data_IF_098941224493
#
_entry.id   IF_098941224493
#
_cell.length_a   1.000
_cell.length_b   1.000
_cell.length_c   1.000
_cell.angle_alpha   90.00
_cell.angle_beta   90.00
_cell.angle_gamma   90.00
#
_symmetry.space_group_name_H-M   'P 1'
#
loop_
_entity.id
_entity.type
_entity.pdbx_description
1 polymer ?
#
# COMPACT_ATOMS: atom_id res chain seq x y z
N UNK A 1 -44.73 -2.80 -15.80
CA UNK A 1 -44.20 -2.90 -14.25
C UNK A 1 -43.05 -2.88 -14.42
N UNK A 2 -42.38 -1.88 -15.32
CA UNK A 2 -40.97 -1.93 -15.73
C UNK A 2 -39.91 -1.44 -15.35
N UNK A 3 -39.09 -1.33 -14.39
CA UNK A 3 -37.85 -0.37 -13.84
C UNK A 3 -37.23 -0.27 -15.22
N UNK A 4 -36.70 0.62 -15.42
CA UNK A 4 -35.88 1.28 -16.29
C UNK A 4 -34.80 1.05 -16.20
N UNK A 5 -34.06 0.64 -17.23
CA UNK A 5 -32.34 -0.11 -16.91
C UNK A 5 -31.85 0.93 -15.81
N UNK A 6 -31.55 1.73 -15.83
CA UNK A 6 -30.89 3.15 -15.11
C UNK A 6 -31.25 2.69 -13.48
N UNK A 7 -32.65 1.88 -13.16
CA UNK A 7 -32.92 1.79 -11.80
C UNK A 7 -32.09 0.54 -11.04
N UNK A 8 -31.72 -0.48 -11.85
CA UNK A 8 -31.38 -1.49 -12.02
C UNK A 8 -29.84 -1.61 -11.90
N UNK A 9 -29.10 -0.30 -12.36
CA UNK A 9 -27.50 0.10 -12.02
C UNK A 9 -26.84 0.63 -11.05
N UNK A 10 -28.37 1.09 -10.16
CA UNK A 10 -28.52 2.09 -8.93
C UNK A 10 -28.45 1.31 -7.63
N UNK A 11 -28.65 -0.08 -7.96
CA UNK A 11 -29.27 -1.13 -6.55
C UNK A 11 -27.84 -1.66 -6.66
N UNK A 12 -26.87 -2.11 -7.46
CA UNK A 12 -25.52 -2.94 -7.18
C UNK A 12 -24.75 -2.13 -6.19
N UNK A 13 -24.13 -3.03 -5.47
CA UNK A 13 -22.74 -2.10 -4.34
C UNK A 13 -22.01 -2.17 -4.79
N UNK A 14 -21.01 -0.80 -4.07
CA UNK A 14 -19.91 -0.52 -4.85
C UNK A 14 -18.75 -1.01 -4.28
N UNK A 15 -18.83 -2.52 -4.36
CA UNK A 15 -18.09 -3.84 -4.11
C UNK A 15 -18.46 -4.21 -5.54
N UNK A 16 -19.59 -4.81 -6.17
CA UNK A 16 -19.79 -5.05 -7.03
C UNK A 16 -18.98 -3.97 -8.26
N UNK A 17 -19.57 -2.98 -8.41
CA UNK A 17 -18.80 -1.72 -9.08
C UNK A 17 -17.29 -1.98 -9.51
N UNK A 18 -16.70 -2.21 -8.08
CA UNK A 18 -15.16 -2.67 -7.87
C UNK A 18 -14.80 -3.58 -8.65
N UNK A 19 -15.35 -4.96 -8.84
CA UNK A 19 -15.05 -6.33 -9.44
C UNK A 19 -15.28 -5.41 -10.94
N UNK A 20 -16.59 -5.24 -11.45
CA UNK A 20 -16.65 -4.58 -12.72
C UNK A 20 -16.29 -4.00 -13.24
N UNK A 21 -15.78 -2.93 -12.90
CA UNK A 21 -14.40 -1.89 -13.27
C UNK A 21 -13.33 -2.84 -13.65
N UNK A 22 -12.77 -3.71 -12.66
CA UNK A 22 -11.71 -4.44 -12.35
C UNK A 22 -11.11 -5.22 -13.88
N UNK A 23 -12.70 -5.96 -13.81
CA UNK A 23 -12.94 -7.01 -15.27
C UNK A 23 -12.49 -5.76 -16.92
N UNK A 24 -13.48 -5.16 -17.00
CA UNK A 24 -13.46 -3.88 -17.86
C UNK A 24 -11.99 -3.31 -17.78
N UNK A 25 -11.68 -3.10 -17.05
CA UNK A 25 -10.33 -2.45 -17.43
C UNK A 25 -9.14 -3.50 -18.16
N UNK A 26 -9.26 -4.67 -17.60
CA UNK A 26 -8.75 -5.97 -17.98
C UNK A 26 -8.52 -6.19 -19.69
N UNK A 27 -10.16 -6.21 -19.50
CA UNK A 27 -10.55 -6.66 -21.39
C UNK A 27 -10.62 -5.46 -21.87
N UNK A 28 -10.42 -4.39 -21.74
CA UNK A 28 -9.92 -2.97 -22.11
C UNK A 28 -8.23 -2.87 -22.49
N UNK A 29 -7.37 -3.35 -21.80
CA UNK A 29 -6.17 -3.51 -21.50
C UNK A 29 -5.48 -4.75 -22.44
N UNK A 30 -6.26 -5.99 -22.78
CA UNK A 30 -6.17 -6.78 -23.70
C UNK A 30 -6.42 -6.38 -25.13
N UNK A 31 -7.82 -6.03 -25.46
CA UNK A 31 -8.28 -5.89 -26.33
C UNK A 31 -8.01 -4.38 -27.10
N UNK A 32 -7.74 -3.37 -26.45
CA UNK A 32 -7.17 -1.92 -26.52
C UNK A 32 -6.09 -1.76 -26.36
N UNK A 33 -4.78 -1.76 -26.43
CA UNK A 33 -3.63 -1.49 -25.83
C UNK A 33 -3.47 -0.13 -26.01
N UNK A 34 -3.48 0.97 -27.18
CA UNK A 34 -3.47 2.12 -27.68
C UNK A 34 -4.37 3.04 -26.76
N UNK A 35 -5.63 2.17 -26.15
CA UNK A 35 -6.64 3.18 -25.54
C UNK A 35 -6.23 3.43 -23.94
N UNK A 36 -5.69 1.69 -23.69
CA UNK A 36 -5.17 1.92 -22.48
C UNK A 36 -4.12 2.41 -21.97
N UNK A 37 -2.99 2.98 -23.21
CA UNK A 37 -2.10 4.23 -22.67
C UNK A 37 -2.78 5.28 -22.17
N UNK A 38 -3.82 5.61 -23.24
CA UNK A 38 -4.39 7.12 -22.87
C UNK A 38 -5.12 7.37 -21.73
N UNK A 39 -5.49 6.30 -20.83
CA UNK A 39 -5.99 5.88 -19.70
C UNK A 39 -5.18 6.38 -18.55
N UNK A 40 -3.77 5.82 -18.90
CA UNK A 40 -2.82 6.03 -18.06
C UNK A 40 -2.70 7.23 -16.90
N UNK A 41 -3.04 8.60 -17.25
CA UNK A 41 -3.15 9.95 -16.63
C UNK A 41 -4.18 9.39 -15.36
N UNK A 42 -5.61 8.84 -15.93
CA UNK A 42 -6.35 8.39 -14.98
C UNK A 42 -6.38 7.35 -13.79
N UNK A 43 -5.25 6.67 -14.14
CA UNK A 43 -4.61 5.81 -12.87
C UNK A 43 -3.87 6.89 -12.46
N UNK A 44 -2.87 7.65 -13.07
CA UNK A 44 -2.15 8.06 -11.95
C UNK A 44 -2.80 9.16 -11.12
N UNK A 45 -3.71 10.12 -11.53
CA UNK A 45 -4.65 10.98 -10.84
C UNK A 45 -5.04 10.02 -9.37
N UNK A 46 -5.58 8.83 -9.74
CA UNK A 46 -6.10 8.64 -8.76
C UNK A 46 -5.38 7.27 -7.79
N UNK A 47 -4.04 7.50 -8.20
CA UNK A 47 -3.20 7.03 -7.11
C UNK A 47 -2.08 7.84 -6.53
N UNK A 48 -2.52 9.09 -6.95
CA UNK A 48 -1.69 10.76 -6.11
C UNK A 48 -2.90 10.63 -5.29
N UNK A 49 -4.08 10.32 -5.70
CA UNK A 49 -5.28 10.95 -4.67
C UNK A 49 -5.59 10.13 -3.29
N UNK A 50 -5.05 8.60 -3.72
CA UNK A 50 -4.81 7.82 -2.67
C UNK A 50 -3.48 8.21 -1.63
N UNK A 51 -2.54 8.42 -2.29
CA UNK A 51 -0.87 8.81 -1.61
C UNK A 51 -1.78 9.96 -1.01
N UNK A 52 -2.29 11.49 -1.28
CA UNK A 52 -2.30 12.29 -0.59
C UNK A 52 -3.04 12.11 0.72
N UNK A 53 -4.00 11.28 0.51
CA UNK A 53 -5.04 10.93 2.35
C UNK A 53 -4.01 9.73 2.59
N UNK A 54 -3.23 9.43 2.72
CA UNK A 54 -2.81 8.51 3.54
C UNK A 54 -1.87 9.15 4.86
N UNK A 55 -0.94 10.18 4.24
CA UNK A 55 -0.33 10.63 5.28
C UNK A 55 -1.07 11.01 6.31
N UNK A 56 -1.84 12.24 6.12
CA UNK A 56 -3.13 12.61 6.86
C UNK A 56 -3.71 11.97 8.20
N UNK A 57 -4.36 10.71 7.08
CA UNK A 57 -5.18 9.95 8.09
C UNK A 57 -4.32 8.92 8.89
N UNK A 58 -2.91 8.28 8.59
CA UNK A 58 -2.08 7.96 9.37
C UNK A 58 -2.07 8.51 10.70
N UNK A 59 -1.97 9.92 10.29
CA UNK A 59 -1.31 11.00 11.69
C UNK A 59 -2.62 11.06 12.48
N UNK A 60 -3.83 11.05 11.73
CA UNK A 60 -4.80 11.74 12.85
C UNK A 60 -5.56 10.13 13.18
N UNK A 61 -5.18 9.26 12.34
CA UNK A 61 -5.78 7.66 12.99
C UNK A 61 -5.31 7.46 14.44
N UNK A 62 -3.63 7.34 14.29
CA UNK A 62 -2.69 7.06 15.32
C UNK A 62 -2.74 7.94 16.79
N UNK A 63 -2.74 9.43 15.99
CA UNK A 63 -2.87 10.50 17.44
C UNK A 63 -4.43 10.45 18.17
N UNK A 64 -5.58 10.40 17.24
CA UNK A 64 -6.93 10.16 18.08
C UNK A 64 -6.38 8.98 18.69
N UNK A 65 -6.41 7.36 18.51
CA UNK A 65 -6.21 6.63 19.13
C UNK A 65 -5.28 6.35 19.96
N UNK A 66 -4.46 7.03 20.23
CA UNK A 66 -3.11 6.85 21.63
C UNK A 66 -4.11 8.09 22.46
N UNK A 67 -4.69 9.31 22.22
CA UNK A 67 -5.74 9.93 23.03
C UNK A 67 -6.79 9.29 23.65
N UNK A 68 -6.92 8.37 22.91
CA UNK A 68 -8.27 7.55 23.63
C UNK A 68 -7.82 6.64 24.31
N UNK A 69 -6.55 6.24 24.77
CA UNK A 69 -6.58 4.81 25.35
C UNK A 69 -6.40 5.44 26.52
N UNK A 70 -6.33 6.63 27.30
CA UNK A 70 -6.33 7.12 28.62
C UNK A 70 -5.04 6.44 29.34
N UNK A 71 -4.37 5.77 29.40
CA UNK A 71 -3.01 5.30 30.10
C UNK A 71 -1.83 4.90 28.80
N UNK A 72 -0.55 5.06 28.90
CA UNK A 72 0.48 5.19 28.19
C UNK A 72 0.62 3.74 28.53
N UNK A 73 0.43 3.02 29.70
CA UNK A 73 1.06 1.41 29.79
C UNK A 73 0.45 0.64 29.32
N UNK A 74 -1.25 0.55 28.75
CA UNK A 74 -2.08 -0.13 28.20
C UNK A 74 -1.63 0.03 26.38
N UNK A 75 -1.34 0.86 26.45
CA UNK A 75 -0.86 1.15 24.72
C UNK A 75 0.64 0.35 24.67
N UNK A 76 1.53 0.71 25.67
CA UNK A 76 2.85 -0.27 25.29
C UNK A 76 2.27 -1.53 25.26
N UNK A 77 1.54 -2.18 26.24
CA UNK A 77 1.47 -3.68 25.98
C UNK A 77 0.39 -4.07 24.77
N UNK A 78 -0.71 -3.24 24.21
CA UNK A 78 -0.78 -3.22 22.81
C UNK A 78 0.08 -3.46 21.88
N UNK A 79 0.75 -2.38 21.85
CA UNK A 79 1.96 -2.25 20.87
C UNK A 79 2.82 -3.45 20.94
N UNK A 80 3.37 -4.09 21.97
CA UNK A 80 4.14 -5.40 22.12
C UNK A 80 2.70 -6.53 21.59
N UNK A 81 2.28 -6.72 21.95
CA UNK A 81 1.15 -7.91 21.51
C UNK A 81 1.00 -7.48 20.10
N UNK A 82 0.92 -6.32 19.02
CA UNK A 82 0.59 -6.04 17.69
C UNK A 82 2.16 -6.39 17.11
N UNK A 83 3.35 -6.25 17.83
CA UNK A 83 4.59 -6.30 16.97
C UNK A 83 4.79 -7.94 16.62
N UNK A 84 4.48 -8.28 18.30
CA UNK A 84 4.86 -10.02 18.11
C UNK A 84 3.84 -10.90 17.28
N UNK A 85 2.35 -10.26 16.85
CA UNK A 85 1.57 -10.83 16.16
C UNK A 85 1.75 -10.32 14.43
N UNK A 86 2.18 -9.76 14.39
CA UNK A 86 2.68 -9.00 13.37
C UNK A 86 3.68 -9.99 12.41
N UNK A 87 4.82 -10.01 13.29
CA UNK A 87 6.30 -10.38 12.93
C UNK A 87 5.83 -12.18 12.93
N UNK A 88 4.81 -12.64 13.45
CA UNK A 88 4.78 -14.47 13.40
C UNK A 88 3.52 -14.54 11.93
N UNK A 89 2.86 -13.21 11.99
CA UNK A 89 1.88 -12.97 10.66
C UNK A 89 2.53 -12.82 9.47
N UNK A 90 3.46 -11.96 9.44
CA UNK A 90 4.42 -12.06 8.47
C UNK A 90 5.06 -12.77 8.00
N UNK A 91 6.07 -13.45 9.11
CA UNK A 91 6.47 -14.85 8.70
C UNK A 91 5.96 -15.78 8.09
N UNK A 92 4.87 -15.96 8.31
CA UNK A 92 4.00 -16.81 7.98
C UNK A 92 3.17 -16.89 6.41
N UNK A 93 3.24 -15.48 6.20
CA UNK A 93 2.68 -14.90 5.05
C UNK A 93 4.21 -14.85 4.06
N UNK A 94 4.96 -14.54 4.81
CA UNK A 94 6.47 -15.13 3.67
C UNK A 94 6.53 -16.45 3.46
N UNK A 95 6.78 -17.53 4.45
CA UNK A 95 6.67 -18.32 4.08
C UNK A 95 5.69 -19.62 3.12
N UNK A 96 4.46 -18.84 3.08
CA UNK A 96 3.39 -19.61 2.33
C UNK A 96 3.72 -18.47 0.75
N UNK A 97 4.03 -17.52 0.61
CA UNK A 97 4.09 -16.85 -0.64
C UNK A 97 5.32 -17.50 -1.30
N UNK A 98 6.43 -17.62 -0.29
CA UNK A 98 8.03 -18.07 -0.81
C UNK A 98 7.90 -19.34 -1.57
N UNK A 99 7.00 -20.65 -0.59
CA UNK A 99 6.44 -21.77 -1.33
C UNK A 99 5.77 -22.16 -2.71
N UNK A 100 4.27 -21.30 -2.40
CA UNK A 100 3.88 -20.47 -4.39
C UNK A 100 4.89 -20.06 -5.19
N UNK A 101 5.47 -18.77 -4.86
CA UNK A 101 6.64 -18.67 -5.58
C UNK A 101 7.81 -19.70 -6.67
N UNK A 102 7.79 -20.57 -5.45
CA UNK A 102 9.27 -21.67 -5.91
C UNK A 102 8.19 -22.61 -6.87
N UNK A 103 7.24 -22.97 -6.72
CA UNK A 103 6.24 -24.13 -7.15
C UNK A 103 5.75 -23.65 -8.05
N UNK A 104 4.93 -22.64 -8.24
CA UNK A 104 4.15 -21.71 -9.67
C UNK A 104 5.43 -21.26 -10.69
N UNK A 105 6.52 -21.00 -10.14
CA UNK A 105 7.64 -20.10 -10.79
C UNK A 105 7.16 -19.19 -11.89
N UNK A 106 6.13 -18.12 -10.96
CA UNK A 106 5.56 -17.05 -11.92
C UNK A 106 6.75 -16.05 -12.38
N UNK A 107 6.99 -16.39 -14.19
CA UNK A 107 8.39 -15.38 -14.45
C UNK A 107 8.97 -16.55 -15.23
N UNK A 108 8.88 -18.04 -15.58
CA UNK A 108 9.78 -18.85 -16.21
C UNK A 108 9.33 -17.98 -17.77
N UNK A 109 10.30 -17.74 -18.45
CA UNK A 109 9.47 -17.26 -19.77
C UNK A 109 9.16 -15.94 -20.36
N UNK A 110 9.24 -14.70 -18.41
CA UNK A 110 8.96 -13.51 -19.26
C UNK A 110 10.27 -13.09 -19.81
N UNK A 111 10.42 -12.47 -21.13
CA UNK A 111 11.37 -11.50 -21.84
C UNK A 111 11.36 -10.40 -21.06
N UNK A 112 11.70 -9.70 -19.81
CA UNK A 112 12.04 -8.50 -19.55
C UNK A 112 13.28 -7.48 -20.42
N UNK A 113 12.77 -6.88 -20.49
CA UNK A 113 13.77 -6.04 -21.72
C UNK A 113 14.49 -5.23 -21.12
N UNK A 114 15.96 -4.89 -21.57
CA UNK A 114 17.17 -4.56 -21.18
C UNK A 114 16.79 -3.28 -19.94
N UNK A 115 16.24 -2.08 -20.37
CA UNK A 115 15.45 -1.11 -19.58
C UNK A 115 14.91 -1.56 -17.72
N UNK A 116 14.40 -2.62 -17.62
CA UNK A 116 13.51 -3.43 -16.71
C UNK A 116 14.66 -3.41 -16.37
N UNK A 117 15.97 -4.63 -16.69
CA UNK A 117 16.90 -5.44 -15.56
C UNK A 117 17.54 -4.67 -15.24
N UNK A 118 18.05 -3.36 -15.77
CA UNK A 118 18.62 -2.29 -15.17
C UNK A 118 17.93 -1.43 -14.30
N UNK A 119 16.81 -1.26 -14.18
CA UNK A 119 15.88 -0.95 -12.89
C UNK A 119 16.25 -2.06 -11.48
N UNK A 120 15.71 -3.11 -12.44
CA UNK A 120 15.97 -4.24 -11.23
C UNK A 120 17.65 -4.46 -10.75
N UNK A 121 18.22 -4.48 -11.21
CA UNK A 121 19.50 -4.48 -10.52
C UNK A 121 19.70 -3.34 -9.39
N UNK A 122 19.58 -2.20 -10.14
CA UNK A 122 19.79 -1.28 -8.87
C UNK A 122 18.92 -1.09 -7.82
N UNK A 123 17.39 -1.19 -7.78
CA UNK A 123 16.66 -1.75 -6.44
C UNK A 123 17.73 -3.07 -5.79
N UNK A 124 17.74 -3.45 -6.43
CA UNK A 124 18.59 -4.71 -5.16
C UNK A 124 20.23 -4.43 -5.00
N UNK A 125 20.51 -3.77 -5.67
CA UNK A 125 21.61 -2.44 -5.22
C UNK A 125 21.23 -1.72 -3.72
N UNK A 126 20.02 -1.69 -3.42
CA UNK A 126 19.56 -0.66 -2.40
C UNK A 126 19.29 -1.61 -1.07
N UNK A 127 20.41 -1.61 -0.93
CA UNK A 127 20.29 -2.48 1.07
C UNK A 127 20.65 -1.31 1.82
N UNK A 128 19.63 -1.45 2.90
CA UNK A 128 19.62 -0.07 3.82
C UNK A 128 20.28 -0.82 4.54
N UNK A 129 21.64 -0.71 5.20
CA UNK A 129 22.57 -1.12 6.26
C UNK A 129 21.34 -0.93 7.30
N UNK A 130 22.12 -1.41 8.65
CA UNK A 130 20.93 -2.08 9.90
C UNK A 130 20.92 -0.60 10.53
N UNK A 131 22.49 0.50 10.65
CA UNK A 131 22.55 1.63 10.75
C UNK A 131 21.65 2.84 10.28
N UNK A 132 22.10 2.79 8.79
CA UNK A 132 20.94 3.20 8.25
C UNK A 132 19.55 3.30 8.63
N UNK A 133 19.14 1.93 8.62
CA UNK A 133 17.38 1.98 9.11
C UNK A 133 17.43 2.74 10.43
N UNK A 134 18.53 2.91 11.67
CA UNK A 134 18.11 3.44 12.46
C UNK A 134 18.21 4.86 12.68
N UNK A 135 18.97 5.51 11.91
CA UNK A 135 19.46 6.96 11.49
C UNK A 135 17.55 7.03 10.57
N UNK A 136 17.18 6.30 9.97
CA UNK A 136 15.92 6.75 8.95
C UNK A 136 14.47 6.60 10.22
N UNK A 137 14.44 6.07 11.12
CA UNK A 137 13.59 5.81 12.01
C UNK A 137 12.86 7.24 12.47
N UNK A 138 13.95 8.38 13.08
CA UNK A 138 13.44 9.52 13.34
C UNK A 138 13.34 10.49 12.27
N UNK A 139 12.83 11.11 11.50
CA UNK A 139 12.73 12.36 10.62
C UNK A 139 13.28 13.48 11.24
N UNK A 140 14.27 14.00 10.28
CA UNK A 140 14.96 15.19 10.44
C UNK A 140 14.13 16.23 10.10
N UNK A 141 12.83 16.15 9.93
CA UNK A 141 11.85 16.97 9.56
C UNK A 141 10.43 16.18 9.01
N UNK A 142 9.42 16.57 9.91
CA UNK A 142 7.98 15.26 9.67
C UNK A 142 7.52 16.15 8.54
N UNK A 143 7.81 17.79 8.03
CA UNK A 143 7.47 18.05 6.55
C UNK A 143 7.87 17.20 5.78
N UNK A 144 9.17 17.37 5.48
CA UNK A 144 10.20 16.34 4.71
C UNK A 144 9.38 14.70 4.51
N UNK A 145 9.70 14.01 5.84
CA UNK A 145 8.55 12.91 5.42
C UNK A 145 7.31 12.10 5.13
N UNK A 146 6.21 13.43 5.14
CA UNK A 146 5.06 13.50 4.65
C UNK A 146 5.15 13.66 3.40
N UNK A 147 5.96 14.47 2.92
CA UNK A 147 6.35 14.81 1.45
C UNK A 147 6.81 13.75 0.23
N UNK A 148 7.85 12.99 0.85
CA UNK A 148 8.34 11.73 0.60
C UNK A 148 7.51 10.76 0.25
N UNK A 149 7.22 10.57 1.55
CA UNK A 149 6.15 9.83 1.60
C UNK A 149 6.24 8.86 2.17
N UNK A 150 7.49 8.93 3.48
CA UNK A 150 7.99 7.95 4.36
C UNK A 150 7.21 7.64 5.53
N UNK A 151 6.18 6.78 5.15
CA UNK A 151 5.30 5.97 6.19
C UNK A 151 6.06 5.88 7.69
N UNK A 152 6.93 5.18 7.60
CA UNK A 152 7.61 4.82 8.62
C UNK A 152 7.74 5.91 9.70
N UNK A 153 7.92 6.87 9.40
CA UNK A 153 8.73 8.25 10.04
C UNK A 153 6.93 8.85 10.32
N UNK A 154 6.68 8.86 9.81
CA UNK A 154 4.91 9.36 9.82
C UNK A 154 4.74 9.00 11.30
N UNK A 155 4.62 7.44 10.93
CA UNK A 155 3.74 6.48 12.06
C UNK A 155 4.54 6.96 13.33
N UNK A 156 5.97 7.15 13.25
CA UNK A 156 7.25 7.40 14.81
C UNK A 156 6.80 8.38 15.40
N UNK A 157 6.63 9.41 14.07
CA UNK A 157 6.20 10.65 14.98
C UNK A 157 5.09 10.96 14.90
N UNK A 158 3.86 10.18 14.86
CA UNK A 158 2.52 10.35 15.30
C UNK A 158 2.06 9.51 16.28
N UNK A 159 3.27 8.75 16.84
CA UNK A 159 3.59 7.94 18.61
C UNK A 159 3.84 9.10 19.29
N UNK A 160 4.81 9.78 18.69
CA UNK A 160 5.67 10.58 19.92
C UNK A 160 4.97 11.74 20.00
N UNK A 161 3.70 12.22 19.17
CA UNK A 161 3.19 13.17 19.11
C UNK A 161 1.92 12.74 19.87
N UNK A 162 1.49 12.14 19.78
CA UNK A 162 0.08 11.61 20.43
C UNK A 162 0.20 10.93 21.75
N UNK A 163 1.47 10.78 22.13
CA UNK A 163 1.59 10.12 23.77
C UNK A 163 1.76 11.19 24.46
#
# INVERSE_FOLDING_TARGET
>A
MGKTVGQRISSLSLTSWVFIALFIGLAIGILAPDVAHAIKPFRSLFLNGVKCIIAPLIFASIVCGISSAGSVSSLGRTGLRAIVWFEIATTAALAIGLFFVNVLRPGDGLSIGHEMSEQISKAAETKMSFGGFIEHLLPTNFAEAIVKGDVLQVVLFSVIFGL
#
